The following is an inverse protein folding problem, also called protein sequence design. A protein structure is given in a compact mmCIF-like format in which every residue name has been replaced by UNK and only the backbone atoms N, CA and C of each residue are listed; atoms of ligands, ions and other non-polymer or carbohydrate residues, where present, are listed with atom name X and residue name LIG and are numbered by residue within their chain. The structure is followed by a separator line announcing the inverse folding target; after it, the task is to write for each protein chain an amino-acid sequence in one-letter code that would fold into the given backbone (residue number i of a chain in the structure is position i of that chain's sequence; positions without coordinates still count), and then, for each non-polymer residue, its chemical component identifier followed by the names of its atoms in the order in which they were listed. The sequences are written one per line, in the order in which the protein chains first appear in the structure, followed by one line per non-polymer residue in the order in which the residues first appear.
data_IF_327081866953
#
_entry.id   IF_327081866953
#
_cell.length_a   1.000
_cell.length_b   1.000
_cell.length_c   1.000
_cell.angle_alpha   90.00
_cell.angle_beta   90.00
_cell.angle_gamma   90.00
#
_symmetry.space_group_name_H-M   'P 1'
#
loop_
_entity.id
_entity.type
_entity.pdbx_description
1 polymer ?
#
# COMPACT_ATOMS: atom_id res chain seq x y z
N UNK A 1 20.73 -30.77 -11.85
CA UNK A 1 21.69 -29.98 -13.14
C UNK A 1 22.92 -29.04 -12.01
N UNK A 2 24.24 -29.15 -12.72
CA UNK A 2 25.22 -28.04 -11.99
C UNK A 2 24.90 -26.97 -11.90
N UNK A 3 24.72 -26.61 -10.97
CA UNK A 3 24.33 -24.52 -9.88
C UNK A 3 25.62 -24.08 -10.57
N UNK A 4 26.34 -24.46 -10.93
CA UNK A 4 27.85 -23.87 -11.05
C UNK A 4 27.82 -22.80 -12.64
N UNK A 5 27.01 -23.20 -13.49
CA UNK A 5 26.48 -22.60 -14.77
C UNK A 5 25.22 -21.48 -14.36
N UNK A 6 25.49 -20.94 -13.41
CA UNK A 6 24.16 -19.80 -12.74
C UNK A 6 24.41 -18.92 -13.51
N UNK A 7 23.98 -18.18 -14.47
CA UNK A 7 24.57 -16.90 -14.96
C UNK A 7 23.07 -15.80 -14.46
N UNK A 8 23.80 -14.64 -14.04
CA UNK A 8 22.27 -13.92 -13.89
C UNK A 8 22.44 -12.39 -14.87
N UNK A 9 21.55 -12.34 -15.24
CA UNK A 9 21.31 -10.95 -16.26
C UNK A 9 20.12 -10.35 -16.58
N UNK A 10 20.02 -9.22 -17.90
CA UNK A 10 18.35 -8.65 -17.80
C UNK A 10 18.16 -9.41 -18.56
N UNK A 11 16.87 -9.88 -18.26
CA UNK A 11 15.64 -10.19 -18.70
C UNK A 11 14.99 -9.88 -20.43
N UNK A 12 15.48 -10.26 -21.44
CA UNK A 12 15.19 -9.72 -22.35
C UNK A 12 13.63 -9.88 -22.77
N UNK A 13 12.85 -8.97 -23.99
CA UNK A 13 11.81 -9.27 -24.07
C UNK A 13 11.34 -10.51 -24.70
N UNK A 14 12.04 -10.96 -25.25
CA UNK A 14 11.63 -12.50 -25.83
C UNK A 14 11.83 -13.68 -24.80
N UNK A 15 12.79 -13.70 -23.52
CA UNK A 15 12.51 -14.07 -22.43
C UNK A 15 11.33 -13.91 -21.44
N UNK A 16 10.46 -13.06 -21.58
CA UNK A 16 9.08 -12.65 -20.77
C UNK A 16 8.24 -13.63 -20.85
N UNK A 17 7.92 -14.19 -22.03
CA UNK A 17 7.27 -15.38 -22.15
C UNK A 17 7.44 -16.36 -20.93
N UNK A 18 8.99 -16.95 -21.18
CA UNK A 18 9.29 -17.62 -20.19
C UNK A 18 9.07 -17.22 -18.48
N UNK A 19 9.50 -16.11 -18.54
CA UNK A 19 9.21 -15.42 -17.24
C UNK A 19 7.69 -15.52 -16.75
N UNK A 20 6.86 -15.22 -17.32
CA UNK A 20 5.49 -15.40 -16.82
C UNK A 20 5.02 -16.64 -16.28
N UNK A 21 5.76 -17.63 -17.33
CA UNK A 21 5.23 -19.12 -17.35
C UNK A 21 5.98 -19.36 -15.66
N UNK A 22 6.84 -19.22 -15.33
CA UNK A 22 7.26 -19.63 -14.08
C UNK A 22 6.88 -18.69 -12.63
N UNK A 23 6.42 -17.57 -13.07
CA UNK A 23 5.06 -16.68 -12.59
C UNK A 23 3.81 -17.32 -12.35
N UNK A 24 3.12 -17.82 -12.73
CA UNK A 24 2.13 -18.73 -12.99
C UNK A 24 2.16 -20.21 -12.13
N UNK A 25 3.59 -21.14 -11.80
CA UNK A 25 3.91 -21.86 -11.04
C UNK A 25 4.15 -21.24 -9.95
N UNK A 26 4.47 -20.03 -9.90
CA UNK A 26 4.90 -19.03 -8.61
C UNK A 26 3.51 -18.75 -7.40
N UNK A 27 2.57 -18.31 -8.32
CA UNK A 27 1.54 -17.82 -7.52
C UNK A 27 0.33 -18.46 -7.52
N UNK A 28 -0.61 -18.51 -7.01
CA UNK A 28 -2.15 -18.72 -6.76
C UNK A 28 -2.58 -17.54 -8.12
N UNK A 29 -3.52 -18.04 -9.10
CA UNK A 29 -4.25 -17.04 -9.69
C UNK A 29 -4.44 -15.98 -9.28
N UNK A 30 -5.14 -15.58 -8.15
CA UNK A 30 -5.55 -14.35 -7.52
C UNK A 30 -4.18 -13.38 -6.76
N UNK A 31 -3.35 -14.06 -6.93
CA UNK A 31 -1.65 -13.16 -6.75
C UNK A 31 -0.71 -13.07 -7.75
N UNK A 32 -0.82 -13.85 -8.93
CA UNK A 32 -0.01 -13.78 -10.18
C UNK A 32 -0.17 -12.58 -10.38
N UNK A 33 1.08 -11.87 -11.16
CA UNK A 33 0.54 -10.50 -11.51
C UNK A 33 0.26 -10.71 -13.10
N UNK A 34 -0.68 -10.24 -13.75
CA UNK A 34 -1.12 -10.23 -14.97
C UNK A 34 -0.22 -10.14 -15.91
N UNK A 35 -0.60 -10.68 -17.11
CA UNK A 35 0.75 -10.58 -18.36
C UNK A 35 0.92 -8.89 -19.11
N UNK A 36 -0.60 -8.62 -18.38
CA UNK A 36 -0.26 -6.92 -19.22
C UNK A 36 0.60 -5.85 -18.36
N UNK A 37 0.06 -6.33 -16.86
CA UNK A 37 1.04 -5.28 -15.80
C UNK A 37 2.43 -5.94 -15.78
N UNK A 38 2.83 -7.05 -16.27
CA UNK A 38 4.08 -7.73 -16.48
C UNK A 38 4.55 -6.85 -17.75
N UNK A 39 4.35 -6.76 -18.63
CA UNK A 39 4.43 -6.57 -19.86
C UNK A 39 5.14 -4.73 -19.52
N UNK A 40 4.23 -4.38 -18.93
CA UNK A 40 4.32 -2.96 -18.94
C UNK A 40 5.21 -2.33 -17.93
N UNK A 41 5.51 -3.03 -16.88
CA UNK A 41 6.60 -2.64 -15.85
C UNK A 41 7.92 -2.98 -16.55
N UNK A 42 7.97 -4.26 -17.69
CA UNK A 42 9.28 -4.24 -18.42
C UNK A 42 9.67 -3.45 -19.48
N UNK A 43 8.53 -2.90 -20.23
CA UNK A 43 8.94 -1.56 -20.83
C UNK A 43 8.89 -0.07 -20.27
N UNK A 44 8.75 -0.27 -19.20
CA UNK A 44 8.78 1.21 -17.99
C UNK A 44 10.19 0.85 -17.51
N UNK A 45 10.49 -0.21 -17.29
CA UNK A 45 11.43 -0.35 -15.62
C UNK A 45 12.40 -1.74 -16.11
N UNK A 46 12.34 -1.81 -17.06
CA UNK A 46 13.46 -3.11 -17.79
C UNK A 46 14.69 -3.02 -17.00
N UNK A 47 15.61 -2.26 -17.11
CA UNK A 47 16.67 -2.50 -15.89
C UNK A 47 16.49 -2.86 -14.63
N UNK A 48 15.58 -2.97 -14.03
CA UNK A 48 15.21 -3.74 -12.72
C UNK A 48 15.01 -5.58 -13.30
N UNK A 49 14.54 -5.53 -14.42
CA UNK A 49 14.27 -6.52 -14.42
C UNK A 49 15.60 -7.70 -14.63
N UNK A 50 15.76 -8.88 -13.26
CA UNK A 50 16.76 -9.88 -13.25
C UNK A 50 16.81 -11.07 -13.21
N UNK A 51 17.19 -11.91 -14.54
CA UNK A 51 17.21 -12.77 -14.51
C UNK A 51 18.47 -14.45 -13.95
N UNK A 52 17.94 -15.01 -13.69
CA UNK A 52 18.53 -16.13 -13.06
C UNK A 52 18.59 -17.76 -14.68
N UNK A 53 19.80 -17.56 -15.13
CA UNK A 53 19.83 -18.09 -16.30
C UNK A 53 20.56 -19.69 -16.22
N UNK A 54 20.26 -20.30 -17.01
CA UNK A 54 21.24 -22.33 -17.34
C UNK A 54 21.45 -22.02 -18.96
N UNK A 55 22.81 -22.66 -19.43
CA UNK A 55 22.75 -22.61 -20.74
C UNK A 55 21.76 -23.73 -21.04
N UNK A 56 21.12 -23.52 -22.31
CA UNK A 56 20.35 -24.39 -22.89
C UNK A 56 21.12 -25.12 -24.16
N UNK A 57 21.00 -24.56 -24.83
CA UNK A 57 21.95 -24.74 -26.02
C UNK A 57 23.10 -24.46 -26.29
N UNK A 58 24.28 -24.50 -27.47
CA UNK A 58 25.51 -24.09 -27.60
C UNK A 58 24.97 -22.54 -28.14
N UNK A 59 24.94 -21.16 -27.39
CA UNK A 59 25.10 -20.05 -27.57
C UNK A 59 23.58 -19.37 -27.59
N UNK A 60 22.84 -20.00 -26.55
CA UNK A 60 21.42 -19.51 -25.96
C UNK A 60 21.25 -20.29 -24.42
N UNK A 61 20.42 -19.98 -23.40
CA UNK A 61 19.96 -19.72 -22.30
C UNK A 61 18.62 -20.07 -21.81
N UNK A 62 18.54 -20.17 -21.18
CA UNK A 62 16.65 -20.31 -20.28
C UNK A 62 17.05 -19.79 -19.15
N UNK A 63 16.04 -19.04 -18.51
CA UNK A 63 15.74 -18.20 -17.83
C UNK A 63 15.21 -19.48 -16.64
N UNK A 64 15.24 -19.80 -15.61
CA UNK A 64 15.27 -20.50 -14.29
C UNK A 64 14.39 -19.63 -13.24
N UNK A 65 14.51 -18.48 -13.08
CA UNK A 65 13.92 -17.98 -12.03
C UNK A 65 14.48 -16.49 -12.30
N UNK A 66 13.62 -14.96 -11.62
CA UNK A 66 13.63 -13.87 -11.98
C UNK A 66 13.14 -12.80 -11.01
N UNK A 67 13.29 -12.01 -10.98
CA UNK A 67 13.18 -10.51 -9.93
C UNK A 67 12.47 -9.46 -11.38
N UNK A 68 11.44 -9.33 -10.53
CA UNK A 68 11.04 -8.19 -11.51
C UNK A 68 10.82 -6.85 -10.35
N UNK A 69 11.00 -5.54 -10.90
CA UNK A 69 10.68 -4.49 -9.77
C UNK A 69 10.43 -3.14 -10.68
N UNK A 70 9.83 -1.59 -9.64
CA UNK A 70 9.88 -1.15 -10.23
C UNK A 70 10.22 0.43 -9.01
N UNK A 71 10.73 1.79 -9.28
CA UNK A 71 10.77 2.64 -8.59
C UNK A 71 9.39 3.12 -7.80
N UNK A 72 9.33 3.78 -6.70
CA UNK A 72 8.81 4.28 -6.10
C UNK A 72 8.65 5.37 -5.54
N UNK A 73 8.00 6.25 -5.20
CA UNK A 73 8.06 7.83 -4.51
C UNK A 73 7.90 6.91 -3.13
N UNK A 74 8.27 7.38 -1.61
CA UNK A 74 8.05 7.41 -0.27
C UNK A 74 9.02 5.61 0.18
N UNK A 75 8.88 5.48 1.48
CA UNK A 75 9.60 5.09 2.39
C UNK A 75 8.88 3.38 2.89
N UNK A 76 7.61 3.05 2.10
CA UNK A 76 6.96 2.09 2.84
C UNK A 76 5.92 1.56 1.02
N UNK A 77 5.34 0.26 1.64
CA UNK A 77 5.00 0.01 -0.01
C UNK A 77 3.51 0.24 0.30
N UNK A 78 2.65 0.93 -0.85
CA UNK A 78 1.22 1.21 -0.69
C UNK A 78 0.87 0.26 -2.53
N UNK A 79 -0.20 0.14 -2.33
CA UNK A 79 -1.34 -0.09 -3.43
C UNK A 79 -0.59 0.55 -4.73
N UNK A 80 -0.36 1.57 -4.60
CA UNK A 80 0.04 2.83 -5.51
C UNK A 80 1.71 2.07 -6.14
N UNK A 81 2.43 2.00 -5.43
CA UNK A 81 3.96 1.68 -5.61
C UNK A 81 3.65 0.71 -6.17
N UNK A 82 3.11 -0.69 -6.24
CA UNK A 82 2.93 -1.91 -6.32
C UNK A 82 2.73 -1.83 -7.77
N UNK A 83 1.77 -0.74 -8.22
CA UNK A 83 0.98 -1.02 -9.73
C UNK A 83 2.11 0.75 -10.74
N UNK A 84 2.47 0.86 -10.22
CA UNK A 84 3.41 2.39 -11.03
C UNK A 84 4.56 2.59 -10.88
N UNK A 85 5.45 2.62 -11.79
CA UNK A 85 7.16 2.92 -12.07
C UNK A 85 7.22 5.05 -12.27
N UNK A 86 7.88 5.22 -11.06
CA UNK A 86 8.11 6.38 -10.34
C UNK A 86 9.47 6.66 -10.88
N UNK A 87 10.03 7.46 -12.41
CA UNK A 87 11.27 7.56 -12.67
C UNK A 87 12.03 8.44 -12.12
N UNK A 88 13.36 7.98 -11.23
CA UNK A 88 14.02 9.40 -10.47
C UNK A 88 13.95 8.88 -9.18
N UNK A 89 12.99 7.76 -8.25
CA UNK A 89 12.81 7.76 -6.86
C UNK A 89 13.87 6.67 -6.74
N UNK A 90 14.38 7.13 -5.41
CA UNK A 90 14.99 6.56 -4.95
C UNK A 90 14.54 5.15 -3.82
N UNK A 91 13.93 4.63 -3.92
CA UNK A 91 12.89 3.19 -3.57
C UNK A 91 12.69 2.57 -4.75
N UNK A 92 13.45 1.22 -4.57
CA UNK A 92 13.04 -0.22 -5.50
C UNK A 92 12.54 -1.08 -4.99
N UNK A 93 10.95 -1.36 -5.57
CA UNK A 93 9.98 -1.54 -4.96
C UNK A 93 9.81 -3.27 -5.78
N UNK A 94 10.10 -4.08 -5.39
CA UNK A 94 10.29 -5.71 -6.06
C UNK A 94 8.78 -6.28 -5.48
N UNK A 95 8.03 -6.93 -7.11
CA UNK A 95 7.17 -7.01 -7.13
C UNK A 95 6.77 -8.84 -7.08
N UNK A 96 7.86 -9.21 -8.01
CA UNK A 96 7.78 -10.94 -7.84
C UNK A 96 9.88 -11.32 -7.77
N UNK A 97 9.37 -12.66 -7.28
CA UNK A 97 10.80 -12.98 -6.89
C UNK A 97 10.42 -14.85 -6.91
N UNK A 98 10.41 -15.22 -8.29
CA UNK A 98 10.18 -16.58 -8.79
C UNK A 98 11.02 -17.15 -9.37
N UNK A 99 11.60 -19.27 -8.98
CA UNK A 99 12.46 -19.86 -9.44
C UNK A 99 11.41 -20.77 -9.92
N UNK A 100 11.55 -21.52 -10.91
CA UNK A 100 10.89 -22.46 -11.64
C UNK A 100 10.39 -23.55 -10.47
N UNK A 101 9.66 -24.15 -10.91
CA UNK A 101 9.13 -25.31 -9.48
C UNK A 101 9.92 -26.41 -9.75
N UNK A 102 10.87 -26.63 -10.56
CA UNK A 102 11.91 -27.91 -11.28
C UNK A 102 13.57 -27.46 -10.45
N UNK A 103 13.46 -26.21 -9.84
CA UNK A 103 14.71 -26.01 -9.28
C UNK A 103 14.68 -24.69 -8.20
N UNK A 104 13.58 -24.96 -7.38
CA UNK A 104 13.03 -24.60 -5.97
C UNK A 104 14.04 -25.72 -4.77
N UNK A 105 14.70 -24.89 -4.11
CA UNK A 105 15.37 -25.20 -2.99
C UNK A 105 16.99 -25.99 -3.21
N UNK A 106 17.13 -25.42 -4.34
CA UNK A 106 18.82 -25.20 -4.63
C UNK A 106 19.58 -24.15 -4.10
N UNK A 107 18.89 -22.92 -3.66
CA UNK A 107 19.11 -21.89 -3.39
C UNK A 107 19.40 -20.17 -4.13
N UNK A 108 18.72 -20.82 -5.13
CA UNK A 108 18.66 -19.82 -6.94
C UNK A 108 18.04 -18.71 -5.97
N UNK A 109 16.91 -18.60 -5.61
CA UNK A 109 16.07 -17.26 -5.02
C UNK A 109 17.59 -16.57 -4.41
N UNK A 110 18.06 -17.24 -3.52
CA UNK A 110 18.77 -16.46 -2.40
C UNK A 110 20.36 -15.90 -3.21
N UNK A 111 20.28 -16.55 -4.35
CA UNK A 111 21.76 -15.48 -4.84
C UNK A 111 21.27 -14.75 -5.69
N UNK A 112 20.09 -15.03 -6.34
CA UNK A 112 19.32 -13.76 -7.27
C UNK A 112 19.37 -12.77 -6.31
N UNK A 113 18.53 -12.81 -5.53
CA UNK A 113 18.09 -11.51 -4.05
C UNK A 113 19.42 -10.90 -4.12
N UNK A 114 20.95 -11.82 -3.59
CA UNK A 114 22.12 -11.14 -3.37
C UNK A 114 22.96 -10.81 -4.78
N UNK A 115 22.35 -10.98 -6.00
CA UNK A 115 22.85 -10.33 -7.29
C UNK A 115 22.61 -9.35 -7.45
N UNK A 116 21.14 -8.62 -7.49
CA UNK A 116 20.52 -7.96 -7.80
C UNK A 116 20.79 -6.93 -6.70
N UNK A 117 20.29 -7.16 -5.25
CA UNK A 117 20.74 -5.95 -4.35
C UNK A 117 22.17 -5.34 -4.67
N UNK A 118 23.30 -6.32 -5.03
CA UNK A 118 24.80 -5.85 -5.32
C UNK A 118 24.52 -5.19 -6.31
N UNK A 119 23.86 -5.06 -7.75
CA UNK A 119 23.99 -4.65 -9.07
C UNK A 119 23.33 -3.05 -8.22
N UNK A 120 22.05 -3.30 -7.23
CA UNK A 120 21.70 -1.52 -7.00
C UNK A 120 22.57 -0.80 -6.41
N UNK A 121 23.34 -1.44 -5.47
CA UNK A 121 24.60 -0.64 -4.92
C UNK A 121 25.61 -0.22 -5.99
N UNK A 122 25.60 -1.08 -7.00
CA UNK A 122 27.09 -0.51 -7.41
C UNK A 122 26.57 0.80 -8.79
N UNK A 123 24.97 1.04 -8.95
CA UNK A 123 24.06 1.93 -9.47
C UNK A 123 24.33 3.31 -8.72
N UNK A 124 24.16 3.10 -7.13
CA UNK A 124 24.76 4.36 -6.56
C UNK A 124 23.70 5.04 -6.25
N UNK A 125 22.67 4.95 -6.97
CA UNK A 125 21.43 6.01 -6.84
C UNK A 125 19.96 5.62 -6.02
N UNK A 126 20.51 4.45 -5.09
CA UNK A 126 18.68 3.96 -4.69
C UNK A 126 19.34 4.07 -2.67
N UNK A 127 18.26 4.51 -2.44
CA UNK A 127 18.61 4.29 -0.86
C UNK A 127 17.68 3.14 -0.68
N UNK A 128 16.89 2.60 -0.81
CA UNK A 128 16.44 1.28 -0.10
C UNK A 128 15.45 0.41 -1.32
N UNK A 129 15.26 -0.80 -1.21
CA UNK A 129 14.87 -2.33 -1.39
C UNK A 129 13.87 -2.13 -0.61
N UNK A 130 12.43 -2.52 -1.20
CA UNK A 130 11.31 -2.87 -0.44
C UNK A 130 10.63 -3.99 -1.27
N UNK A 131 9.83 -4.68 -0.26
CA UNK A 131 9.31 -6.32 -1.30
C UNK A 131 8.20 -6.15 0.28
N UNK A 132 7.17 -7.07 -0.21
CA UNK A 132 6.12 -7.72 0.59
C UNK A 132 6.13 -9.51 0.70
N UNK A 133 5.89 -10.29 1.72
CA UNK A 133 6.27 -11.37 1.86
C UNK A 133 5.24 -11.99 2.58
N UNK A 134 4.79 -13.39 2.44
CA UNK A 134 3.83 -14.28 3.24
C UNK A 134 4.89 -14.75 4.52
N UNK A 135 4.38 -15.19 4.96
CA UNK A 135 4.80 -14.99 6.31
C UNK A 135 6.05 -16.44 6.28
N UNK A 136 6.05 -17.27 5.56
CA UNK A 136 6.73 -18.51 5.43
C UNK A 136 7.92 -17.58 4.75
N UNK A 137 8.00 -17.03 4.03
CA UNK A 137 9.02 -16.47 2.97
C UNK A 137 10.28 -15.84 3.72
N UNK A 138 9.85 -15.26 4.83
CA UNK A 138 10.52 -14.19 5.78
C UNK A 138 11.83 -14.27 6.31
N UNK A 139 12.44 -15.93 6.44
CA UNK A 139 13.70 -16.10 6.43
C UNK A 139 14.40 -16.50 5.26
N UNK A 140 13.86 -16.20 4.53
CA UNK A 140 14.28 -16.48 3.35
C UNK A 140 14.95 -14.79 2.83
N UNK A 141 14.28 -13.52 3.23
CA UNK A 141 14.86 -12.31 2.63
C UNK A 141 15.40 -12.07 3.79
N UNK A 142 15.20 -12.33 4.58
CA UNK A 142 16.43 -11.85 6.35
C UNK A 142 17.84 -12.41 5.65
N UNK A 143 17.60 -13.52 4.99
CA UNK A 143 18.99 -14.24 4.84
C UNK A 143 19.87 -13.62 3.59
N UNK A 144 18.83 -12.98 3.00
CA UNK A 144 19.63 -12.21 1.73
C UNK A 144 19.83 -10.60 2.36
N UNK A 145 19.66 -10.13 3.85
CA UNK A 145 20.02 -9.36 4.38
C UNK A 145 18.79 -8.23 4.48
N UNK A 146 17.05 -8.27 4.15
CA UNK A 146 16.11 -7.34 4.20
C UNK A 146 15.52 -7.64 5.92
N UNK A 147 15.49 -6.35 6.38
CA UNK A 147 14.98 -6.29 7.87
C UNK A 147 13.05 -6.77 7.87
N UNK A 148 12.63 -7.32 8.37
CA UNK A 148 11.24 -7.30 8.60
C UNK A 148 10.35 -5.94 8.98
N UNK A 149 9.80 -5.20 8.38
CA UNK A 149 9.18 -3.91 9.02
C UNK A 149 7.73 -4.40 9.78
N UNK A 150 6.85 -5.17 9.11
CA UNK A 150 5.72 -5.71 10.30
C UNK A 150 5.02 -6.02 8.95
N UNK A 151 3.48 -6.04 9.31
CA UNK A 151 2.61 -6.33 8.48
C UNK A 151 1.88 -5.62 7.59
N UNK A 152 2.12 -5.75 6.29
CA UNK A 152 2.12 -4.97 4.89
C UNK A 152 0.77 -4.41 5.11
N UNK A 153 0.29 -2.57 4.56
CA UNK A 153 -1.08 -2.17 4.22
C UNK A 153 -1.67 -2.99 2.95
N UNK A 154 -0.24 -3.33 2.17
CA UNK A 154 -1.16 -4.22 0.66
C UNK A 154 -1.43 -5.31 0.95
N UNK A 155 -2.89 -5.37 0.31
CA UNK A 155 -3.45 -6.95 0.83
C UNK A 155 -3.26 -7.45 -0.79
N UNK A 156 -2.99 -8.51 -1.10
CA UNK A 156 -3.03 -9.04 -2.73
C UNK A 156 -3.39 -10.56 -2.50
N UNK A 157 -4.58 -11.08 -3.15
CA UNK A 157 -5.07 -12.37 -2.73
C UNK A 157 -5.89 -12.49 -1.01
N UNK A 158 -5.91 -13.88 -0.34
CA UNK A 158 -6.31 -13.75 1.01
C UNK A 158 -5.66 -13.68 2.26
N UNK A 159 -4.69 -13.90 2.47
CA UNK A 159 -3.53 -14.07 2.85
C UNK A 159 -3.08 -12.93 3.56
N UNK A 160 -2.59 -12.17 4.55
CA UNK A 160 -1.82 -11.43 4.80
C UNK A 160 -0.37 -11.35 4.37
N UNK A 161 -0.15 -10.10 3.93
CA UNK A 161 1.49 -9.74 3.92
C UNK A 161 2.48 -9.26 4.71
N UNK A 162 3.66 -9.23 5.02
CA UNK A 162 4.78 -8.31 5.67
C UNK A 162 5.39 -7.84 4.55
N UNK A 163 5.39 -6.28 4.81
CA UNK A 163 6.99 -5.80 4.49
C UNK A 163 8.05 -6.22 4.88
N UNK A 164 8.88 -6.18 4.26
CA UNK A 164 10.45 -5.86 3.94
C UNK A 164 11.68 -5.07 3.95
N UNK A 165 12.32 -4.49 4.28
CA UNK A 165 13.26 -3.15 4.04
C UNK A 165 14.55 -3.69 3.92
N UNK A 166 15.23 -3.49 3.00
CA UNK A 166 16.69 -3.80 2.57
C UNK A 166 17.42 -2.04 2.22
N UNK A 167 18.36 -1.59 3.50
CA UNK A 167 18.76 -0.36 3.09
C UNK A 167 19.95 -0.31 1.96
N UNK A 168 20.06 0.40 1.59
CA UNK A 168 21.21 0.56 0.66
C UNK A 168 22.51 1.36 1.29
N UNK A 169 23.47 1.01 1.39
CA UNK A 169 24.67 2.23 1.76
C UNK A 169 24.83 2.94 0.96
N UNK A 170 24.87 4.46 1.56
CA UNK A 170 24.83 5.80 0.74
C UNK A 170 26.32 5.87 0.86
N UNK A 171 26.84 6.24 -0.91
CA UNK A 171 28.39 6.51 -0.86
C UNK A 171 28.24 8.02 -0.40
N UNK A 172 28.62 8.67 0.90
CA UNK A 172 28.47 9.72 1.06
C UNK A 172 29.75 10.57 0.49
N UNK A 173 30.51 9.88 -0.34
CA UNK A 173 32.08 10.27 -1.20
C UNK A 173 31.41 11.69 -2.52
N UNK A 174 30.48 11.63 -3.34
CA UNK A 174 30.46 12.48 -4.24
C UNK A 174 29.95 13.60 -4.01
N UNK A 175 31.07 14.63 -3.56
CA UNK A 175 31.17 15.92 -3.18
C UNK A 175 30.36 17.26 -4.41
N UNK A 176 28.95 17.18 -3.94
CA UNK A 176 28.18 17.82 -5.36
C UNK A 176 27.79 19.13 -4.14
N UNK A 177 28.02 20.35 -4.07
CA UNK A 177 28.06 21.75 -3.00
C UNK A 177 26.54 21.68 -3.22
N UNK A 178 25.48 22.24 -2.01
CA UNK A 178 24.65 23.09 -1.96
C UNK A 178 25.55 23.66 -0.03
N UNK A 179 25.35 25.23 -0.51
CA UNK A 179 25.69 25.97 0.59
C UNK A 179 24.87 26.13 1.74
N UNK A 180 25.49 25.65 2.67
CA UNK A 180 25.61 25.94 4.26
C UNK A 180 25.14 27.21 5.11
N UNK A 181 23.84 26.98 5.53
CA UNK A 181 24.18 27.45 7.21
C UNK A 181 23.19 26.72 8.15
N UNK A 182 23.93 25.92 9.25
CA UNK A 182 24.50 25.70 10.10
C UNK A 182 23.94 24.23 10.67
N UNK A 183 25.13 23.55 10.65
CA UNK A 183 24.44 22.06 11.58
C UNK A 183 25.45 21.51 12.09
N UNK A 184 24.85 21.59 13.49
CA UNK A 184 25.76 21.85 15.41
C UNK A 184 26.73 20.34 14.84
N UNK A 185 27.74 20.10 15.12
CA UNK A 185 28.41 18.65 15.09
C UNK A 185 27.72 17.60 16.11
N UNK A 186 27.44 16.71 15.70
CA UNK A 186 27.08 15.80 16.28
C UNK A 186 28.01 14.88 17.10
N UNK A 187 28.87 15.02 17.84
CA UNK A 187 29.85 13.95 18.60
C UNK A 187 29.32 13.69 20.02
N UNK A 188 27.83 13.84 20.40
CA UNK A 188 27.30 13.60 21.60
C UNK A 188 26.00 12.99 21.18
N UNK A 189 25.54 11.90 20.50
CA UNK A 189 24.32 11.59 20.18
C UNK A 189 23.98 11.02 21.46
N UNK A 190 23.09 11.46 22.72
CA UNK A 190 23.10 10.78 23.75
C UNK A 190 21.68 9.64 23.50
N UNK A 191 21.62 9.06 24.53
CA UNK A 191 20.70 7.69 24.45
C UNK A 191 19.05 8.04 24.01
N UNK A 192 19.14 9.07 23.43
CA UNK A 192 17.59 10.07 23.80
C UNK A 192 16.93 9.40 21.96
N UNK A 193 17.53 9.26 20.91
CA UNK A 193 17.55 8.50 19.92
C UNK A 193 17.07 7.12 19.83
N UNK A 194 17.20 6.06 20.67
CA UNK A 194 16.15 5.02 20.64
C UNK A 194 14.98 5.28 21.53
N UNK A 195 15.00 6.18 22.25
CA UNK A 195 13.38 6.68 23.00
C UNK A 195 12.71 7.07 21.67
N UNK A 196 12.91 8.16 20.82
CA UNK A 196 12.49 8.15 19.76
C UNK A 196 11.56 7.69 18.77
N UNK A 197 12.59 6.34 18.72
CA UNK A 197 12.29 5.18 17.64
C UNK A 197 11.38 3.94 18.45
N UNK A 198 11.26 3.98 19.51
CA UNK A 198 10.44 3.36 20.05
C UNK A 198 9.18 3.69 21.13
N UNK A 199 9.34 4.85 21.15
CA UNK A 199 8.44 6.38 21.26
C UNK A 199 7.09 5.62 20.32
N UNK A 200 5.91 5.07 20.90
CA UNK A 200 4.81 5.29 19.75
C UNK A 200 4.26 6.38 19.80
N UNK A 201 4.08 6.92 18.43
CA UNK A 201 3.82 8.58 18.37
C UNK A 201 1.99 8.31 19.23
N UNK A 202 2.33 9.65 19.90
CA UNK A 202 1.36 9.78 20.87
C UNK A 202 -0.41 9.31 20.01
N UNK A 203 -0.67 8.32 20.23
CA UNK A 203 -2.12 8.00 19.50
C UNK A 203 -3.23 9.36 19.68
N UNK A 204 -3.35 10.08 18.55
CA UNK A 204 -4.09 11.60 18.71
C UNK A 204 -5.48 11.15 18.83
N UNK A 205 -5.95 11.05 20.04
CA UNK A 205 -7.45 10.47 20.30
C UNK A 205 -8.40 11.26 19.25
N UNK A 206 -9.01 10.56 18.72
CA UNK A 206 -10.24 11.26 17.35
C UNK A 206 -11.31 12.03 18.17
N UNK A 207 -11.24 13.19 18.01
CA UNK A 207 -12.48 13.84 18.63
C UNK A 207 -14.26 13.61 17.93
N UNK A 208 -14.50 13.01 18.72
CA UNK A 208 -16.11 12.82 17.77
C UNK A 208 -16.89 14.17 17.71
N UNK A 209 -17.67 13.81 16.55
CA UNK A 209 -18.57 15.11 16.12
C UNK A 209 -19.44 15.78 16.96
N UNK A 210 -19.94 14.63 18.25
CA UNK A 210 -20.87 15.15 19.06
C UNK A 210 -20.08 16.26 20.10
N UNK A 211 -18.53 16.78 19.71
CA UNK A 211 -17.74 17.69 20.92
C UNK A 211 -17.81 18.71 20.05
N UNK A 212 -17.91 18.92 18.96
CA UNK A 212 -18.19 20.17 18.41
C UNK A 212 -19.51 20.96 18.49
N UNK A 213 -19.54 22.25 19.30
CA UNK A 213 -20.70 23.56 19.59
C UNK A 213 -20.89 23.90 18.30
N UNK A 214 -20.36 24.04 17.33
CA UNK A 214 -20.93 24.60 16.09
C UNK A 214 -21.54 24.15 14.83
N UNK A 215 -21.15 22.50 14.92
CA UNK A 215 -21.60 21.15 14.27
C UNK A 215 -20.41 21.26 13.11
N UNK A 216 -21.51 21.34 11.75
CA UNK A 216 -20.25 21.31 10.72
C UNK A 216 -19.45 22.12 10.45
N UNK A 217 -19.99 23.84 10.75
CA UNK A 217 -19.36 24.82 10.31
C UNK A 217 -17.72 24.87 11.26
N UNK A 218 -17.82 24.04 11.88
CA UNK A 218 -16.27 23.93 12.18
C UNK A 218 -15.47 22.71 11.92
N UNK A 219 -16.02 21.85 11.42
CA UNK A 219 -15.28 20.49 10.37
C UNK A 219 -15.03 20.81 8.70
N UNK A 220 -15.88 22.53 7.83
CA UNK A 220 -15.88 22.93 7.17
C UNK A 220 -14.49 23.43 6.96
N UNK A 221 -14.07 23.62 5.40
CA UNK A 221 -12.98 24.94 4.63
C UNK A 221 -13.14 24.61 3.35
N UNK A 222 -13.59 26.45 3.13
CA UNK A 222 -14.35 26.80 1.77
C UNK A 222 -13.10 26.56 0.84
N UNK A 223 -13.53 25.77 -0.22
CA UNK A 223 -12.34 25.86 -1.39
C UNK A 223 -13.42 25.99 -2.96
N UNK A 224 -12.24 25.91 -3.47
CA UNK A 224 -12.62 26.54 -5.04
C UNK A 224 -13.63 25.38 -6.01
N UNK A 225 -13.76 24.35 -5.49
CA UNK A 225 -14.52 23.19 -5.54
C UNK A 225 -15.97 23.09 -4.38
N UNK A 226 -16.40 23.85 -3.01
CA UNK A 226 -17.37 23.69 -2.63
C UNK A 226 -16.38 23.82 -0.84
N UNK A 227 -17.31 23.50 -0.11
CA UNK A 227 -17.26 23.29 1.34
C UNK A 227 -17.07 21.61 1.34
N UNK A 228 -15.15 21.60 1.94
CA UNK A 228 -14.76 20.29 2.31
C UNK A 228 -14.06 20.14 3.46
N UNK A 229 -13.74 18.59 4.00
CA UNK A 229 -13.35 18.45 5.54
C UNK A 229 -12.35 19.63 5.61
N UNK A 230 -11.96 20.09 7.09
CA UNK A 230 -10.98 20.64 7.59
C UNK A 230 -9.28 20.03 7.49
N UNK A 231 -10.29 19.15 8.56
CA UNK A 231 -9.09 18.12 8.76
C UNK A 231 -9.31 16.68 8.38
N UNK A 232 -8.50 16.30 9.17
CA UNK A 232 -8.32 14.21 8.50
C UNK A 232 -9.05 13.88 9.42
N UNK A 233 -10.40 13.06 8.72
CA UNK A 233 -11.01 12.27 9.53
C UNK A 233 -10.46 10.62 9.83
N UNK A 234 -10.93 10.68 10.80
CA UNK A 234 -10.34 8.96 11.49
C UNK A 234 -11.47 7.64 12.14
N UNK A 235 -10.92 7.03 12.17
CA UNK A 235 -11.45 5.73 12.97
C UNK A 235 -11.85 6.27 14.59
N UNK A 236 -12.92 6.30 14.68
CA UNK A 236 -13.40 6.40 16.31
C UNK A 236 -12.74 5.69 17.12
N UNK A 237 -12.53 4.44 16.45
CA UNK A 237 -12.25 3.15 17.78
C UNK A 237 -10.67 3.20 17.76
N UNK A 238 -9.69 2.57 16.20
CA UNK A 238 -8.37 2.81 16.01
C UNK A 238 -7.70 3.96 16.20
N UNK A 239 -8.48 5.41 15.64
CA UNK A 239 -7.34 6.52 15.28
C UNK A 239 -6.54 6.54 13.98
N UNK A 240 -6.76 5.14 13.09
CA UNK A 240 -6.73 5.39 11.76
C UNK A 240 -7.24 6.51 11.22
N UNK A 241 -6.42 6.69 9.98
CA UNK A 241 -6.63 8.17 8.95
C UNK A 241 -7.92 6.78 8.13
N UNK A 242 -9.41 7.67 7.79
CA UNK A 242 -9.78 7.18 7.34
C UNK A 242 -9.83 8.03 5.46
N UNK A 243 -9.70 9.38 5.53
CA UNK A 243 -9.99 10.66 5.05
C UNK A 243 -9.20 12.17 4.99
N UNK A 244 -7.86 12.03 4.14
CA UNK A 244 -7.39 13.15 4.50
C UNK A 244 -8.15 14.64 4.54
N UNK A 245 -7.51 15.41 5.09
CA UNK A 245 -8.34 16.71 4.94
C UNK A 245 -8.28 17.10 3.63
N UNK A 246 -9.74 18.17 3.20
CA UNK A 246 -9.87 18.92 1.92
C UNK A 246 -10.21 17.35 0.96
N UNK A 247 -11.04 16.21 0.99
CA UNK A 247 -10.99 15.46 0.09
C UNK A 247 -12.14 15.11 0.21
N UNK A 248 -12.80 14.78 1.49
CA UNK A 248 -14.03 14.63 1.23
C UNK A 248 -15.15 16.02 1.48
N UNK A 249 -15.88 15.88 0.40
CA UNK A 249 -16.73 17.32 -0.01
C UNK A 249 -18.33 16.98 1.05
N UNK A 250 -18.81 18.08 1.59
CA UNK A 250 -19.97 18.36 2.54
C UNK A 250 -20.81 18.44 1.24
N UNK A 251 -21.75 17.32 1.35
CA UNK A 251 -23.12 17.49 1.01
C UNK A 251 -24.42 17.22 1.97
N UNK A 252 -25.54 17.83 1.25
CA UNK A 252 -26.77 17.06 1.85
C UNK A 252 -27.66 16.23 1.35
N UNK A 253 -27.78 14.90 1.89
CA UNK A 253 -28.58 13.75 1.67
C UNK A 253 -29.22 13.46 2.76
N UNK A 254 -30.53 12.56 1.81
CA UNK A 254 -31.02 11.99 2.85
C UNK A 254 -30.97 10.97 3.52
N UNK A 255 -31.22 10.76 4.80
CA UNK A 255 -30.92 9.55 5.86
C UNK A 255 -30.88 8.36 5.38
N UNK A 256 -30.06 7.39 5.40
CA UNK A 256 -29.66 6.12 5.41
C UNK A 256 -29.86 5.30 6.10
N UNK A 257 -30.48 4.25 6.46
CA UNK A 257 -30.68 3.35 7.86
C UNK A 257 -28.91 1.93 7.52
N UNK A 258 -28.41 2.27 8.07
CA UNK A 258 -26.76 1.98 8.17
C UNK A 258 -26.79 0.69 9.22
N UNK A 259 -27.53 0.77 10.07
CA UNK A 259 -27.25 -0.48 11.00
C UNK A 259 -28.01 -2.06 10.53
N UNK A 260 -27.57 -2.90 11.05
CA UNK A 260 -27.41 -4.07 11.04
C UNK A 260 -27.82 -4.97 11.83
N UNK A 261 -28.90 -4.44 12.54
CA UNK A 261 -29.60 -5.18 14.01
C UNK A 261 -30.02 -4.14 14.60
N UNK A 262 -30.19 -4.85 15.88
CA UNK A 262 -30.86 -3.77 16.91
C UNK A 262 -29.45 -3.49 17.59
N UNK A 263 -28.55 -3.83 17.82
CA UNK A 263 -27.31 -3.11 18.63
C UNK A 263 -26.94 -1.73 18.59
N UNK A 264 -26.83 -0.97 19.69
CA UNK A 264 -26.79 0.61 19.67
C UNK A 264 -24.92 0.28 19.95
N UNK A 265 -23.77 0.81 19.19
CA UNK A 265 -22.63 1.02 19.28
C UNK A 265 -22.22 2.55 19.72
N UNK A 266 -21.77 2.88 20.78
CA UNK A 266 -21.46 4.19 21.38
C UNK A 266 -20.99 5.23 20.10
N UNK A 267 -19.82 4.54 19.31
CA UNK A 267 -19.06 5.10 18.18
C UNK A 267 -20.08 5.79 17.08
N UNK A 268 -21.11 4.15 17.06
CA UNK A 268 -21.77 4.50 15.87
C UNK A 268 -22.90 5.03 15.87
N UNK A 269 -23.54 6.11 15.85
CA UNK A 269 -24.75 6.15 16.61
C UNK A 269 -25.84 6.55 15.39
N UNK A 270 -27.01 6.26 16.25
CA UNK A 270 -28.21 5.74 14.97
C UNK A 270 -28.39 6.93 14.23
N UNK A 271 -28.67 6.93 12.52
CA UNK A 271 -28.41 8.20 11.44
C UNK A 271 -30.26 8.04 12.28
N UNK A 272 -30.60 9.73 12.09
CA UNK A 272 -32.12 10.09 11.96
C UNK A 272 -32.95 9.32 10.76
N UNK A 273 -33.95 9.51 10.24
CA UNK A 273 -35.06 8.83 9.92
C UNK A 273 -34.80 9.32 8.83
N UNK A 274 -35.30 8.44 7.30
CA UNK A 274 -34.78 8.49 5.73
C UNK A 274 -35.41 9.50 5.48
N UNK A 275 -36.64 10.31 6.12
CA UNK A 275 -37.44 11.52 5.62
C UNK A 275 -36.52 12.73 6.29
N UNK A 276 -35.63 12.80 6.78
CA UNK A 276 -34.62 13.15 6.82
C UNK A 276 -33.34 13.55 6.40
N UNK A 277 -32.89 15.16 5.74
CA UNK A 277 -31.69 15.36 5.04
C UNK A 277 -31.19 15.68 6.25
N UNK A 278 -29.23 15.67 6.20
CA UNK A 278 -28.42 15.19 6.80
C UNK A 278 -26.91 15.25 5.85
N UNK A 279 -26.10 15.79 6.63
CA UNK A 279 -24.74 16.29 5.90
C UNK A 279 -23.96 14.92 6.20
N UNK A 280 -23.37 14.77 4.87
CA UNK A 280 -22.47 13.85 4.40
C UNK A 280 -21.17 14.00 4.05
N UNK A 281 -20.09 13.17 4.35
CA UNK A 281 -18.90 13.27 3.41
C UNK A 281 -19.12 12.62 2.13
N UNK A 282 -19.02 13.08 1.26
CA UNK A 282 -18.98 12.59 -0.03
C UNK A 282 -17.61 12.72 -0.95
N UNK A 283 -17.28 10.88 -1.09
CA UNK A 283 -16.07 10.88 -2.12
C UNK A 283 -16.44 10.36 -3.43
N UNK A 284 -16.13 11.11 -4.37
CA UNK A 284 -15.95 10.73 -5.69
C UNK A 284 -14.88 11.22 -6.21
N UNK A 285 -14.62 10.57 -7.87
CA UNK A 285 -15.45 9.39 -8.49
C UNK A 285 -15.08 8.20 -7.73
N UNK A 286 -13.90 7.80 -6.90
CA UNK A 286 -12.73 6.52 -6.72
C UNK A 286 -12.63 5.87 -5.30
N UNK A 287 -12.99 4.86 -4.48
CA UNK A 287 -12.82 4.86 -3.55
C UNK A 287 -11.28 4.75 -3.35
N UNK A 288 -10.94 4.78 -3.98
CA UNK A 288 -9.24 5.10 -3.61
C UNK A 288 -8.89 6.38 -2.75
N UNK A 289 -9.26 7.45 -2.94
CA UNK A 289 -9.79 8.36 -2.32
C UNK A 289 -9.17 8.15 -1.05
N UNK A 290 -9.85 7.40 0.21
CA UNK A 290 -9.38 6.75 1.51
C UNK A 290 -8.33 6.37 1.76
N UNK A 291 -7.86 6.48 2.99
CA UNK A 291 -7.29 5.67 3.46
C UNK A 291 -6.94 4.68 3.85
N UNK A 292 -7.93 4.08 5.17
CA UNK A 292 -8.25 2.82 5.83
C UNK A 292 -9.66 2.63 5.57
N UNK A 293 -9.96 2.31 4.65
CA UNK A 293 -11.61 1.98 4.27
C UNK A 293 -11.72 0.77 4.13
N UNK A 294 -12.82 -0.45 4.64
CA UNK A 294 -12.69 -1.52 4.05
C UNK A 294 -14.31 -1.52 3.62
N UNK A 295 -14.68 -2.67 2.66
CA UNK A 295 -16.35 -2.69 1.87
C UNK A 295 -16.73 -4.07 2.61
N UNK A 296 -18.24 -4.24 2.90
CA UNK A 296 -18.97 -4.55 3.27
C UNK A 296 -19.26 -5.72 1.87
N UNK A 297 -19.82 -6.97 2.22
CA UNK A 297 -20.51 -7.58 0.66
C UNK A 297 -21.03 -7.08 0.71
N UNK A 298 -22.31 -7.15 -0.69
CA UNK A 298 -23.63 -6.77 -0.38
C UNK A 298 -24.73 -7.03 0.23
N UNK A 299 -25.14 -5.82 1.22
CA UNK A 299 -26.03 -6.48 2.06
C UNK A 299 -27.56 -6.55 1.55
N UNK A 300 -28.53 -6.92 1.84
CA UNK A 300 -29.96 -6.87 1.49
C UNK A 300 -30.39 -6.11 2.57
N UNK A 301 -30.49 -4.63 2.41
CA UNK A 301 -31.08 -3.59 3.18
C UNK A 301 -32.44 -3.21 2.03
N UNK A 302 -32.55 -2.30 2.58
CA UNK A 302 -34.47 -2.12 2.11
C UNK A 302 -33.84 -1.12 0.38
N UNK A 303 -33.89 -1.74 -0.73
CA UNK A 303 -33.71 -1.09 -1.95
C UNK A 303 -33.74 0.53 -1.61
N UNK A 304 -32.50 1.12 -1.71
CA UNK A 304 -32.16 1.83 -2.44
C UNK A 304 -33.31 3.02 -3.69
N UNK A 305 -33.19 3.91 -2.94
CA UNK A 305 -34.82 4.47 -4.13
C UNK A 305 -34.10 4.06 -5.70
N UNK A 306 -32.57 4.48 -5.89
CA UNK A 306 -31.68 3.82 -7.02
C UNK A 306 -32.45 2.02 -7.77
N UNK A 307 -32.50 1.88 -6.74
CA UNK A 307 -32.89 -0.28 -6.85
C UNK A 307 -31.38 -0.95 -7.11
N UNK A 308 -30.64 -0.18 -7.11
CA UNK A 308 -29.30 -0.80 -6.99
C UNK A 308 -28.91 -1.24 -5.61
N UNK A 309 -28.08 -2.26 -5.06
CA UNK A 309 -27.80 -2.66 -3.95
C UNK A 309 -26.73 -1.82 -3.50
N UNK A 310 -26.61 -2.46 -1.72
CA UNK A 310 -25.85 -1.35 -1.29
C UNK A 310 -24.38 -1.97 -0.59
N UNK A 311 -23.38 -1.66 -0.63
CA UNK A 311 -22.31 -2.09 0.34
C UNK A 311 -22.15 -0.64 1.65
N UNK A 312 -21.79 -1.35 2.84
CA UNK A 312 -21.40 -0.53 4.00
C UNK A 312 -19.86 -0.16 3.90
N UNK A 313 -19.41 0.73 4.11
CA UNK A 313 -17.82 1.28 4.86
C UNK A 313 -17.98 0.72 6.33
N UNK A 314 -16.62 -0.01 6.32
CA UNK A 314 -15.90 0.39 7.33
C UNK A 314 -14.18 0.56 7.68
N UNK A 315 -13.76 0.40 8.68
CA UNK A 315 -12.88 0.92 9.17
C UNK A 315 -11.69 -0.49 8.63
N UNK A 316 -10.70 -0.18 7.81
CA UNK A 316 -10.08 -1.58 7.01
C UNK A 316 -8.93 -2.35 8.61
N UNK A 317 -8.85 -1.11 9.68
CA UNK A 317 -7.80 -1.56 10.45
C UNK A 317 -8.11 -2.42 11.36
N UNK A 318 -9.20 -1.93 11.93
CA UNK A 318 -10.29 -2.52 12.94
C UNK A 318 -11.65 -2.99 12.90
N UNK A 319 -12.30 -3.15 11.67
CA UNK A 319 -13.50 -3.40 11.11
C UNK A 319 -14.58 -2.93 11.45
N UNK A 320 -14.29 -1.62 12.40
CA UNK A 320 -15.26 -1.02 13.11
C UNK A 320 -16.22 -0.41 11.51
N UNK A 321 -17.49 -0.55 11.95
CA UNK A 321 -17.98 0.05 10.88
C UNK A 321 -19.72 -0.70 11.45
N UNK A 322 -20.92 0.30 10.86
CA UNK A 322 -20.62 1.07 9.23
C UNK A 322 -20.75 2.54 9.43
N UNK A 323 -19.28 3.20 8.53
CA UNK A 323 -18.82 4.78 8.49
C UNK A 323 -20.11 5.19 7.73
N UNK A 324 -20.56 4.25 6.64
CA UNK A 324 -20.81 4.96 5.75
C UNK A 324 -21.20 3.66 4.79
N UNK A 325 -21.68 3.94 3.49
CA UNK A 325 -21.85 3.48 2.30
C UNK A 325 -22.07 4.06 1.15
N UNK A 326 -22.09 3.02 -0.04
CA UNK A 326 -21.80 2.74 -1.19
C UNK A 326 -22.81 2.13 -2.28
N UNK A 327 -22.95 2.40 -3.61
CA UNK A 327 -24.03 1.74 -4.23
C UNK A 327 -23.10 0.49 -4.76
N UNK A 328 -23.21 -0.34 -5.55
CA UNK A 328 -22.38 -1.54 -5.83
C UNK A 328 -22.00 -1.09 -7.37
N UNK A 329 -21.26 -0.76 -7.73
CA UNK A 329 -20.36 -0.28 -8.80
C UNK A 329 -20.65 1.40 -9.05
N UNK A 330 -21.11 1.66 -7.47
CA UNK A 330 -20.82 3.42 -7.73
C UNK A 330 -19.58 4.03 -7.61
N UNK A 331 -20.09 5.09 -8.39
CA UNK A 331 -18.59 6.37 -7.98
C UNK A 331 -18.66 7.17 -6.78
N UNK A 332 -19.85 7.04 -5.84
CA UNK A 332 -19.96 7.91 -4.52
C UNK A 332 -20.07 6.84 -3.33
N UNK A 333 -19.01 7.39 -2.49
CA UNK A 333 -19.02 7.01 -1.41
C UNK A 333 -19.46 8.12 -0.22
N UNK A 334 -19.55 7.71 0.73
CA UNK A 334 -20.72 8.29 1.72
C UNK A 334 -20.45 8.00 3.00
N UNK A 335 -19.68 9.07 3.86
CA UNK A 335 -19.37 8.60 5.02
C UNK A 335 -20.30 9.31 5.84
N UNK A 336 -20.67 9.21 6.77
CA UNK A 336 -21.90 9.45 7.93
C UNK A 336 -20.94 10.73 8.97
N UNK A 337 -20.96 12.30 9.46
CA UNK A 337 -19.98 13.05 9.90
C UNK A 337 -19.91 12.66 11.64
N UNK A 338 -21.38 12.00 11.96
CA UNK A 338 -21.50 11.67 13.33
C UNK A 338 -20.53 9.83 13.42
N UNK A 339 -20.32 9.61 12.57
CA UNK A 339 -19.53 7.95 12.36
C UNK A 339 -17.83 7.91 12.35
N UNK A 340 -17.43 8.70 11.92
CA UNK A 340 -15.99 9.23 12.39
C UNK A 340 -15.47 10.38 13.17
N UNK A 341 -13.98 10.56 13.32
CA UNK A 341 -13.37 10.98 14.31
C UNK A 341 -12.90 12.22 13.79
N UNK A 342 -12.09 12.71 14.34
CA UNK A 342 -11.87 14.43 13.56
C UNK A 342 -10.33 14.80 14.38
N UNK A 343 -9.56 14.57 13.32
CA UNK A 343 -7.75 15.22 13.67
C UNK A 343 -7.61 16.86 14.09
N UNK A 344 -8.03 17.31 15.16
CA UNK A 344 -7.62 18.56 15.33
C UNK A 344 -6.14 18.86 15.70
#
# INVERSE_FOLDING_TARGET
MNTRDLVFDLVSASELADAIAIEEEGYPVDEAASLSSFQLRQSQAGEFFLGAFLPNAPGSRRIIGYICSTLADGNTLTHESMSKHVPGSTSVCIHSVCVSSSHRREGIALRLLKEYLTRLKDMGRYERVLLIAHEELISLYQKAGFELVGKSSVQHGSRPWFEMCYVLPSDSTRNDNPKQEPAILPSQLSSNVWEVLSASRPKVEPKLFTSFSNGMNELVEEGSSGMTNKTDLMCPRCGSVILLRGVGSLKERSSVELNIGTETHSLLPPLPPPSEKVSWWLTTPSPMKFENIGFSRTVQANPLPSGKKMKLLACAECDLGPLGWCEEAGTEFWLAPGRVGYRL
#
